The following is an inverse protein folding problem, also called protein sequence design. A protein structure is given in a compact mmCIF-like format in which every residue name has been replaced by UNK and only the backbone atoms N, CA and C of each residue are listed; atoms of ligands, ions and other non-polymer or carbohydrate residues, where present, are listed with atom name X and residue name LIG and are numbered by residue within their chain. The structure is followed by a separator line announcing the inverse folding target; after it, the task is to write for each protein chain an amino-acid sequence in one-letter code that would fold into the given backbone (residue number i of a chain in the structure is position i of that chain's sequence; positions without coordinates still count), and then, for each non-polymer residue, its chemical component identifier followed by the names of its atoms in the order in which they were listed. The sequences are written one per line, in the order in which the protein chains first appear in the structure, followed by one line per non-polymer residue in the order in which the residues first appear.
data_IF_766053553259
#
_entry.id   IF_766053553259
#
_cell.length_a   1.000
_cell.length_b   1.000
_cell.length_c   1.000
_cell.angle_alpha   90.00
_cell.angle_beta   90.00
_cell.angle_gamma   90.00
#
_symmetry.space_group_name_H-M   'P 1'
#
loop_
_entity.id
_entity.type
_entity.pdbx_description
1 polymer ?
#
# COMPACT_ATOMS: atom_id res chain seq x y z
N UNK A 1 -13.10 4.46 3.37
CA UNK A 1 -12.77 3.32 3.75
C UNK A 1 -13.27 2.62 5.03
N UNK A 2 -14.03 2.02 5.62
CA UNK A 2 -13.97 1.04 6.57
C UNK A 2 -13.72 -0.12 6.70
N UNK A 3 -13.14 -0.94 7.78
CA UNK A 3 -12.68 -2.83 8.07
C UNK A 3 -14.01 -2.91 8.55
N UNK A 4 -14.78 -4.15 8.13
CA UNK A 4 -15.68 -4.67 9.05
C UNK A 4 -15.44 -6.33 9.20
N UNK A 5 -15.76 -7.16 10.62
CA UNK A 5 -15.80 -8.14 10.64
C UNK A 5 -17.02 -9.00 10.06
N UNK A 6 -16.49 -9.49 9.47
CA UNK A 6 -17.61 -10.19 8.43
C UNK A 6 -17.36 -12.10 8.80
N UNK A 7 -17.89 -12.77 9.30
CA UNK A 7 -18.14 -14.37 8.85
C UNK A 7 -16.52 -15.13 8.85
N UNK A 8 -16.10 -14.29 10.38
CA UNK A 8 -14.56 -14.72 10.76
C UNK A 8 -13.35 -13.82 9.84
N UNK A 9 -13.78 -12.92 9.18
CA UNK A 9 -12.72 -12.38 8.10
C UNK A 9 -13.06 -10.69 8.66
N UNK A 10 -11.67 -10.15 8.20
CA UNK A 10 -11.69 -8.65 8.16
C UNK A 10 -11.97 -8.33 6.58
N UNK A 11 -13.40 -7.43 6.43
CA UNK A 11 -13.31 -7.00 4.90
C UNK A 11 -13.35 -5.71 5.05
N UNK A 12 -12.87 -5.18 3.63
CA UNK A 12 -12.84 -3.95 3.69
C UNK A 12 -14.54 -3.41 3.41
N UNK A 13 -14.73 -1.98 3.17
CA UNK A 13 -16.05 -1.59 3.05
C UNK A 13 -16.12 -0.33 2.57
N UNK A 14 -16.93 -0.11 1.54
CA UNK A 14 -17.14 1.37 0.86
C UNK A 14 -18.49 1.49 0.86
N UNK A 15 -18.73 2.64 2.07
CA UNK A 15 -19.88 2.81 1.92
C UNK A 15 -20.48 4.46 0.99
N UNK A 16 -21.40 3.87 0.09
CA UNK A 16 -22.00 5.47 -0.72
C UNK A 16 -22.76 6.48 0.14
N UNK A 17 -22.90 7.85 0.30
CA UNK A 17 -23.37 8.66 1.21
C UNK A 17 -24.11 9.45 0.15
N UNK A 18 -25.08 10.27 0.72
CA UNK A 18 -26.40 11.82 0.15
C UNK A 18 -25.16 12.73 0.67
N UNK A 19 -25.91 13.92 0.38
CA UNK A 19 -24.82 15.26 0.55
C UNK A 19 -25.35 15.19 2.32
N UNK A 20 -26.38 14.59 3.07
CA UNK A 20 -26.50 14.73 4.00
C UNK A 20 -25.85 13.82 5.05
N UNK A 21 -25.24 12.64 4.35
CA UNK A 21 -24.37 12.05 5.33
C UNK A 21 -25.11 10.66 5.59
N UNK A 22 -25.97 10.24 4.93
CA UNK A 22 -26.79 9.31 5.10
C UNK A 22 -26.25 8.19 4.10
N UNK A 23 -26.20 6.74 4.70
CA UNK A 23 -25.82 5.82 3.92
C UNK A 23 -26.67 5.31 2.74
N UNK A 24 -26.39 5.37 1.57
CA UNK A 24 -27.51 5.19 0.62
C UNK A 24 -27.37 3.46 0.05
N UNK A 25 -25.75 2.97 -0.05
CA UNK A 25 -25.48 1.58 0.19
C UNK A 25 -24.29 1.41 0.47
N UNK A 26 -23.76 0.12 0.86
CA UNK A 26 -22.65 -0.42 1.46
C UNK A 26 -21.95 -1.61 0.66
N UNK A 27 -20.95 -1.79 0.04
CA UNK A 27 -20.12 -2.65 -0.29
C UNK A 27 -19.04 -3.14 0.11
N UNK A 28 -19.28 -4.26 0.35
CA UNK A 28 -17.68 -5.26 1.08
C UNK A 28 -17.06 -5.90 -0.11
N UNK A 29 -15.74 -5.91 0.33
CA UNK A 29 -14.92 -6.33 -0.21
C UNK A 29 -13.90 -7.60 0.46
N UNK A 30 -13.14 -8.56 -0.14
CA UNK A 30 -12.39 -9.49 0.35
C UNK A 30 -13.00 -11.06 0.49
N UNK A 31 -14.23 -10.84 0.81
CA UNK A 31 -15.07 -12.13 0.96
C UNK A 31 -14.68 -12.95 2.30
N UNK A 32 -13.72 -14.64 2.35
CA UNK A 32 -13.32 -14.92 3.14
C UNK A 32 -11.62 -14.77 3.38
N UNK A 33 -11.43 -13.22 2.78
CA UNK A 33 -9.88 -12.80 3.04
C UNK A 33 -9.93 -12.06 4.31
N UNK A 34 -8.98 -11.72 4.61
CA UNK A 34 -8.57 -10.65 5.57
C UNK A 34 -8.32 -9.41 4.55
N UNK A 35 -8.73 -8.58 4.41
CA UNK A 35 -8.57 -7.57 3.91
C UNK A 35 -8.79 -5.99 4.73
N UNK A 36 -7.24 -5.12 4.76
CA UNK A 36 -7.39 -3.81 5.99
C UNK A 36 -7.04 -2.97 4.66
N UNK A 37 -7.91 -1.86 4.28
CA UNK A 37 -8.07 -0.71 3.38
C UNK A 37 -7.37 0.35 4.22
N UNK A 38 -6.08 0.80 4.01
CA UNK A 38 -6.30 2.74 4.69
C UNK A 38 -6.01 3.81 3.87
N UNK A 39 -5.68 3.57 2.27
CA UNK A 39 -5.93 4.82 1.69
C UNK A 39 -7.17 4.65 0.06
N UNK A 40 -7.21 5.59 -0.28
CA UNK A 40 -7.97 5.71 -1.40
C UNK A 40 -7.70 7.10 -2.60
N UNK A 41 -8.09 6.90 -3.64
CA UNK A 41 -7.90 8.37 -4.15
C UNK A 41 -9.20 7.95 -5.37
N UNK A 42 -9.43 8.99 -6.09
CA UNK A 42 -10.87 9.22 -6.79
C UNK A 42 -10.33 9.49 -8.16
N UNK A 43 -9.99 8.58 -9.00
CA UNK A 43 -9.63 8.60 -10.47
C UNK A 43 -10.65 9.68 -11.40
N UNK A 44 -9.85 10.06 -12.42
CA UNK A 44 -10.17 11.08 -13.07
C UNK A 44 -11.60 10.51 -14.21
N UNK A 45 -11.83 8.85 -14.31
CA UNK A 45 -13.27 8.70 -14.52
C UNK A 45 -14.34 8.64 -13.57
N UNK A 46 -14.14 8.90 -12.60
CA UNK A 46 -14.83 8.66 -10.94
C UNK A 46 -14.61 6.73 -10.88
N UNK A 47 -13.81 6.43 -10.72
CA UNK A 47 -13.62 5.29 -10.07
C UNK A 47 -12.96 5.37 -8.88
N UNK A 48 -12.46 4.63 -7.85
CA UNK A 48 -11.94 4.37 -6.51
C UNK A 48 -10.72 3.42 -6.72
N UNK A 49 -9.25 4.10 -6.61
CA UNK A 49 -8.95 3.40 -6.34
C UNK A 49 -8.41 3.03 -4.97
N UNK A 50 -8.00 1.76 -4.03
CA UNK A 50 -7.65 1.60 -2.66
C UNK A 50 -6.44 0.90 -2.61
N UNK A 51 -5.38 1.31 -1.26
CA UNK A 51 -5.23 0.43 -1.61
C UNK A 51 -4.49 -0.13 0.44
N UNK A 52 -3.99 -1.28 0.82
CA UNK A 52 -3.79 -1.51 1.81
C UNK A 52 -3.09 -2.85 1.86
N UNK A 53 -3.16 -4.05 3.06
CA UNK A 53 -3.08 -5.12 2.83
C UNK A 53 -3.70 -6.07 3.22
N UNK A 54 -3.41 -7.42 2.86
CA UNK A 54 -3.90 -8.62 3.26
C UNK A 54 -3.29 -9.95 3.56
N UNK A 55 -3.86 -11.04 4.77
CA UNK A 55 -3.90 -12.13 4.58
C UNK A 55 -4.26 -12.92 4.17
N UNK A 56 -5.16 -12.57 3.22
CA UNK A 56 -6.29 -13.39 2.17
C UNK A 56 -5.28 -13.79 0.69
N UNK A 57 -5.92 -13.98 0.28
CA UNK A 57 -5.59 -14.33 -1.38
C UNK A 57 -4.60 -15.31 -1.87
N UNK A 58 -4.27 -16.56 -0.73
CA UNK A 58 -3.11 -17.29 -0.89
C UNK A 58 -1.59 -16.85 -0.36
N UNK A 59 -1.85 -15.64 0.58
CA UNK A 59 -0.67 -14.97 0.88
C UNK A 59 -0.45 -15.40 2.15
N UNK A 60 1.06 -16.18 2.25
CA UNK A 60 1.44 -16.47 3.67
C UNK A 60 1.30 -15.67 4.61
N UNK A 61 1.12 -14.35 4.69
CA UNK A 61 1.53 -13.22 5.07
C UNK A 61 0.75 -12.07 5.38
N UNK A 62 1.21 -10.70 5.57
CA UNK A 62 0.64 -9.32 4.97
C UNK A 62 1.24 -9.37 3.96
N UNK A 63 0.68 -8.91 2.87
CA UNK A 63 1.10 -8.46 1.29
C UNK A 63 0.43 -7.59 1.30
N UNK A 64 0.63 -6.91 0.38
CA UNK A 64 -0.21 -5.04 -0.13
C UNK A 64 -0.98 -6.09 -1.23
N UNK A 65 -2.43 -5.00 -1.26
CA UNK A 65 -3.49 -4.76 -2.09
C UNK A 65 -3.67 -3.87 -2.68
N UNK A 66 -3.89 -3.75 -3.74
CA UNK A 66 -4.29 -2.56 -4.58
C UNK A 66 -5.92 -2.72 -5.55
N UNK A 67 -6.91 -2.56 -5.21
CA UNK A 67 -8.35 -2.55 -5.66
C UNK A 67 -8.85 -1.33 -6.98
N UNK A 68 -9.04 -1.51 -7.89
CA UNK A 68 -9.68 -0.71 -8.26
C UNK A 68 -11.26 -1.18 -8.36
N UNK A 69 -11.83 0.05 -8.02
CA UNK A 69 -13.42 -0.48 -8.50
C UNK A 69 -14.41 0.46 -9.14
N UNK A 70 -15.23 -0.04 -10.02
CA UNK A 70 -16.00 1.02 -10.84
C UNK A 70 -16.82 2.31 -9.97
N UNK A 71 -17.68 3.00 -10.40
CA UNK A 71 -18.65 4.43 -10.33
C UNK A 71 -19.86 3.83 -10.07
N UNK A 72 -20.12 1.86 -10.15
CA UNK A 72 -21.07 1.50 -9.85
C UNK A 72 -20.91 0.27 -8.20
N UNK A 73 -19.52 0.56 -7.89
CA UNK A 73 -19.16 -0.34 -6.87
C UNK A 73 -18.74 -1.83 -7.20
N UNK A 74 -18.37 -1.61 -8.24
CA UNK A 74 -17.94 -3.41 -9.05
C UNK A 74 -16.47 -3.71 -9.29
N UNK A 75 -15.75 -4.62 -8.76
CA UNK A 75 -14.90 -4.40 -8.40
C UNK A 75 -13.99 -4.80 -9.98
N UNK A 76 -13.03 -3.86 -10.76
CA UNK A 76 -12.41 -3.91 -11.89
C UNK A 76 -11.10 -4.60 -12.16
N UNK A 77 -10.66 -4.66 -10.95
CA UNK A 77 -9.31 -5.58 -10.79
C UNK A 77 -8.78 -5.35 -9.55
N UNK A 78 -7.87 -6.51 -9.12
CA UNK A 78 -7.44 -6.33 -7.56
C UNK A 78 -6.12 -7.15 -8.28
N UNK A 79 -4.40 -6.44 -7.54
CA UNK A 79 -3.36 -6.68 -7.57
C UNK A 79 -3.29 -6.71 -5.99
N UNK A 80 -2.66 -8.40 -5.84
CA UNK A 80 -1.82 -8.43 -4.70
C UNK A 80 -0.37 -8.57 -5.08
N UNK A 81 0.50 -8.06 -3.89
CA UNK A 81 1.85 -8.39 -4.25
C UNK A 81 2.78 -8.30 -2.99
N UNK A 82 3.71 -8.38 -2.68
CA UNK A 82 4.74 -9.02 -1.22
C UNK A 82 5.15 -10.03 -1.74
N UNK A 83 6.53 -10.68 -0.85
CA UNK A 83 6.84 -11.45 -0.93
C UNK A 83 6.13 -12.75 0.09
N UNK A 84 5.60 -13.99 -0.71
CA UNK A 84 5.49 -15.16 -0.04
C UNK A 84 6.26 -15.50 0.31
N UNK A 85 7.13 -15.64 1.37
CA UNK A 85 7.79 -16.39 2.76
C UNK A 85 7.15 -16.79 3.32
N UNK A 86 7.30 -18.29 3.66
CA UNK A 86 6.50 -18.79 4.37
C UNK A 86 6.80 -18.77 5.87
N UNK A 87 7.70 -18.11 6.23
CA UNK A 87 8.09 -18.31 7.71
C UNK A 87 7.08 -17.40 8.42
N UNK A 88 7.44 -16.84 10.05
CA UNK A 88 6.74 -16.68 10.85
C UNK A 88 5.31 -15.55 10.95
N UNK A 89 4.43 -16.09 10.77
CA UNK A 89 2.97 -15.09 9.91
C UNK A 89 2.92 -13.95 10.92
N UNK A 90 3.44 -13.83 12.21
CA UNK A 90 3.49 -13.06 13.49
C UNK A 90 3.60 -11.58 12.68
N UNK A 91 5.01 -11.72 11.94
CA UNK A 91 5.98 -10.46 11.38
C UNK A 91 4.83 -10.26 9.72
N UNK A 92 4.61 -8.69 9.82
CA UNK A 92 4.31 -7.89 8.75
C UNK A 92 5.13 -7.40 8.13
N UNK A 93 5.09 -8.01 7.25
CA UNK A 93 6.37 -7.90 5.73
C UNK A 93 6.12 -6.72 4.95
N UNK A 94 4.92 -6.65 4.11
CA UNK A 94 4.39 -6.38 2.80
C UNK A 94 3.34 -4.90 3.69
N UNK A 95 3.27 -3.61 3.64
CA UNK A 95 2.29 -2.84 4.16
C UNK A 95 2.32 -1.66 2.90
N UNK A 96 0.92 -1.33 2.56
CA UNK A 96 0.45 -0.53 1.36
C UNK A 96 -0.39 0.70 1.78
N UNK A 97 0.20 1.94 2.26
CA UNK A 97 -0.66 3.07 3.05
C UNK A 97 -1.42 4.19 2.11
N UNK A 98 -0.55 4.39 1.07
CA UNK A 98 -0.83 5.35 0.30
C UNK A 98 -1.00 4.92 -1.00
N UNK A 99 -1.89 5.37 -2.20
CA UNK A 99 -2.31 5.48 -2.81
C UNK A 99 -2.96 6.74 -3.81
N UNK A 100 -2.30 6.81 -5.31
CA UNK A 100 -2.54 7.80 -5.90
C UNK A 100 -2.94 7.33 -7.57
N UNK A 101 -4.04 7.99 -8.23
CA UNK A 101 -3.65 8.17 -9.59
C UNK A 101 -2.47 9.42 -9.76
N UNK A 102 -2.26 7.95 -11.08
CA UNK A 102 -0.69 9.00 -11.97
C UNK A 102 -1.17 10.19 -12.82
N UNK A 103 -0.93 11.20 -13.43
CA UNK A 103 -1.15 12.02 -14.50
C UNK A 103 -0.94 11.21 -16.18
N UNK A 104 -0.87 10.09 -16.23
CA UNK A 104 -1.22 9.53 -16.93
C UNK A 104 -1.76 8.10 -17.02
N UNK A 105 -2.77 8.06 -16.23
CA UNK A 105 -4.01 7.16 -15.88
C UNK A 105 -3.27 5.48 -15.08
N UNK A 106 -2.24 6.01 -14.78
CA UNK A 106 -1.71 4.46 -13.80
C UNK A 106 -1.91 4.76 -12.84
N UNK A 107 -1.26 4.16 -11.42
CA UNK A 107 -1.67 4.48 -10.06
C UNK A 107 0.17 4.17 -9.37
N UNK A 108 0.65 5.04 -8.54
CA UNK A 108 0.97 4.49 -7.50
C UNK A 108 0.69 4.35 -5.99
N UNK A 109 1.93 3.69 -5.65
CA UNK A 109 1.59 3.18 -4.12
C UNK A 109 2.72 3.08 -3.15
N UNK A 110 2.64 3.72 -2.14
CA UNK A 110 3.61 3.67 -1.11
C UNK A 110 3.12 2.67 -0.29
N UNK A 111 4.48 2.54 0.96
CA UNK A 111 4.22 1.63 2.00
C UNK A 111 5.32 1.47 2.95
N UNK A 112 5.59 0.35 3.79
CA UNK A 112 7.01 -0.01 4.02
C UNK A 112 7.00 -1.67 3.63
N UNK A 113 8.17 -2.17 3.76
CA UNK A 113 8.75 -3.50 3.25
C UNK A 113 9.87 -3.99 4.28
N UNK A 114 9.17 -5.29 4.98
CA UNK A 114 10.42 -5.69 5.69
C UNK A 114 10.90 -6.43 5.20
N UNK A 115 10.50 -7.24 3.33
CA UNK A 115 11.76 -8.08 2.95
C UNK A 115 12.35 -7.83 1.67
N UNK A 116 12.66 -6.24 1.76
CA UNK A 116 13.20 -5.86 0.60
C UNK A 116 14.42 -6.35 -0.03
N UNK A 117 14.95 -7.22 1.32
CA UNK A 117 16.40 -7.93 0.65
C UNK A 117 15.84 -9.00 -0.35
N UNK A 118 14.99 -9.63 -0.72
CA UNK A 118 14.44 -11.31 -1.51
C UNK A 118 14.35 -10.47 -3.01
N UNK A 119 13.35 -9.09 -2.86
CA UNK A 119 12.76 -8.37 -3.98
C UNK A 119 14.12 -8.19 -4.75
N UNK A 120 14.79 -7.69 -4.12
CA UNK A 120 16.34 -7.00 -4.45
C UNK A 120 17.55 -7.23 -4.17
N UNK A 121 17.50 -8.32 -3.82
CA UNK A 121 19.12 -9.49 -3.41
C UNK A 121 20.01 -8.92 -2.40
N UNK A 122 19.39 -8.07 -1.87
CA UNK A 122 20.31 -7.48 -0.68
C UNK A 122 20.33 -8.53 0.73
N UNK A 123 20.03 -9.42 0.39
CA UNK A 123 20.00 -10.56 1.61
C UNK A 123 20.07 -10.18 3.04
N UNK A 124 19.07 -10.37 3.80
CA UNK A 124 19.10 -11.16 4.84
C UNK A 124 19.02 -12.17 5.24
N UNK A 125 20.21 -13.40 5.34
CA UNK A 125 20.42 -14.72 5.16
C UNK A 125 19.14 -15.56 5.93
N UNK A 126 18.21 -14.93 6.73
CA UNK A 126 17.34 -15.70 7.62
C UNK A 126 16.07 -15.58 6.89
N UNK A 127 15.72 -14.45 6.09
CA UNK A 127 14.64 -13.38 5.55
C UNK A 127 13.45 -13.21 6.60
N UNK A 128 14.40 -12.34 7.92
CA UNK A 128 13.49 -11.82 8.64
C UNK A 128 14.56 -10.53 8.67
N UNK A 129 14.30 -9.59 8.04
CA UNK A 129 14.27 -7.89 7.98
C UNK A 129 13.37 -7.19 9.29
N UNK A 130 13.81 -6.84 10.48
CA UNK A 130 13.70 -6.31 11.49
C UNK A 130 13.94 -4.95 11.05
N UNK A 131 14.07 -4.47 9.79
CA UNK A 131 14.61 -3.17 9.53
C UNK A 131 13.61 -2.47 8.47
N UNK A 132 12.38 -1.96 8.08
CA UNK A 132 11.11 -1.80 7.46
C UNK A 132 11.90 -0.70 6.23
N UNK A 133 11.82 -0.39 5.27
CA UNK A 133 12.23 0.68 4.16
C UNK A 133 10.65 0.90 3.62
N UNK A 134 10.68 2.01 3.08
CA UNK A 134 9.87 3.21 2.59
C UNK A 134 9.65 2.17 0.90
N UNK A 135 8.50 1.67 0.52
CA UNK A 135 8.44 0.98 -0.78
C UNK A 135 7.47 2.13 -1.61
N UNK A 136 7.86 1.97 -2.88
CA UNK A 136 7.28 2.50 -3.61
C UNK A 136 7.06 1.52 -5.00
N UNK A 137 5.45 1.19 -5.49
CA UNK A 137 5.13 0.52 -6.41
C UNK A 137 4.50 1.38 -7.57
N UNK A 138 4.71 1.15 -8.80
CA UNK A 138 4.03 1.65 -9.72
C UNK A 138 2.79 0.66 -10.72
N UNK A 139 2.34 0.75 -11.08
CA UNK A 139 0.66 0.26 -12.11
C UNK A 139 0.91 0.57 -13.36
N UNK A 140 0.21 -0.03 -14.20
CA UNK A 140 -0.39 0.70 -15.23
C UNK A 140 -2.12 0.67 -14.86
N UNK A 141 -2.77 1.14 -15.96
CA UNK A 141 -4.05 1.62 -15.82
C UNK A 141 -5.17 -0.16 -15.31
N UNK A 142 -4.60 -0.94 -16.24
CA UNK A 142 -5.04 -2.55 -16.28
C UNK A 142 -4.76 -2.87 -14.79
N UNK A 143 -3.57 -2.79 -13.85
CA UNK A 143 -3.59 -3.34 -12.71
C UNK A 143 -1.82 -4.06 -12.86
N UNK A 144 -1.24 -3.56 -13.57
CA UNK A 144 -0.11 -4.54 -13.80
C UNK A 144 0.94 -3.48 -13.31
N UNK A 145 1.72 -4.25 -12.37
CA UNK A 145 2.84 -3.77 -11.80
C UNK A 145 3.68 -3.09 -13.06
N UNK A 146 4.47 -2.24 -12.99
CA UNK A 146 5.03 -2.02 -13.92
C UNK A 146 6.57 -1.39 -13.43
N UNK A 147 6.60 -1.06 -11.97
CA UNK A 147 7.88 -1.01 -11.21
C UNK A 147 7.78 -1.01 -9.62
N UNK A 148 8.98 -1.51 -9.17
CA UNK A 148 8.90 -1.52 -7.66
C UNK A 148 10.55 -0.76 -7.39
N UNK A 149 10.56 -0.05 -6.23
CA UNK A 149 11.48 0.57 -5.69
C UNK A 149 10.97 0.57 -4.45
N UNK A 150 12.53 0.79 -3.28
CA UNK A 150 12.54 1.04 -2.08
C UNK A 150 13.85 2.01 -1.50
N UNK A 151 13.62 2.50 -0.69
CA UNK A 151 13.81 3.39 -0.60
C UNK A 151 14.40 3.57 1.18
N UNK A 152 15.26 3.97 2.05
CA UNK A 152 15.92 3.80 3.20
C UNK A 152 16.88 3.91 3.46
N UNK A 153 17.70 4.17 4.93
CA UNK A 153 18.69 4.94 5.65
C UNK A 153 19.75 4.04 5.25
N UNK A 154 20.40 3.88 4.22
CA UNK A 154 21.56 3.02 3.73
C UNK A 154 22.34 2.15 4.52
N UNK A 155 23.50 2.40 5.53
CA UNK A 155 24.21 1.48 6.62
C UNK A 155 23.24 1.65 7.89
N UNK A 156 21.95 2.63 8.22
CA UNK A 156 21.61 2.65 9.20
C UNK A 156 20.61 1.66 9.56
N UNK A 157 20.42 1.15 11.07
CA UNK A 157 19.41 0.19 11.12
C UNK A 157 18.48 0.64 11.35
N UNK A 158 17.75 1.41 10.87
CA UNK A 158 16.73 2.32 10.82
C UNK A 158 15.31 1.49 9.92
N UNK A 159 14.10 2.17 11.16
CA UNK A 159 12.43 1.84 10.06
C UNK A 159 12.68 3.05 9.14
N UNK A 160 11.66 2.73 7.92
CA UNK A 160 11.26 3.60 7.29
C UNK A 160 9.98 2.97 6.51
N UNK A 161 8.82 3.86 6.79
CA UNK A 161 7.53 3.66 5.93
C UNK A 161 6.71 5.09 5.49
N UNK A 162 6.61 4.53 4.35
CA UNK A 162 5.70 5.52 3.35
C UNK A 162 4.05 5.31 4.18
N UNK A 163 3.95 6.51 4.09
CA UNK A 163 2.45 6.67 4.56
C UNK A 163 1.69 7.49 3.95
N UNK A 164 2.01 8.19 3.57
CA UNK A 164 0.91 9.25 2.11
C UNK A 164 1.59 9.37 1.01
N UNK A 165 1.22 9.53 0.33
CA UNK A 165 1.81 9.55 -1.43
C UNK A 165 1.02 10.99 -1.70
N UNK A 166 1.46 11.93 -2.54
CA UNK A 166 0.83 12.74 -3.60
C UNK A 166 2.05 12.91 -5.06
N UNK A 167 1.20 13.22 -5.87
CA UNK A 167 1.46 13.76 -7.47
C UNK A 167 2.12 14.95 -7.29
N UNK A 168 2.95 15.47 -7.83
CA UNK A 168 3.57 16.65 -8.21
C UNK A 168 3.25 17.02 -9.57
N UNK A 169 2.88 18.44 -9.43
CA UNK A 169 3.00 18.70 -11.33
C UNK A 169 3.51 18.57 -12.51
N UNK A 170 4.34 18.27 -11.96
CA UNK A 170 5.46 17.69 -12.97
C UNK A 170 5.85 15.87 -13.08
N UNK A 171 4.46 15.54 -12.43
CA UNK A 171 4.25 14.12 -12.66
C UNK A 171 5.07 13.06 -11.73
N UNK A 172 5.89 13.80 -10.82
CA UNK A 172 6.78 13.33 -9.62
C UNK A 172 5.98 13.03 -8.02
N UNK A 173 7.02 11.92 -7.70
CA UNK A 173 6.10 11.76 -6.38
C UNK A 173 6.59 12.41 -5.15
N UNK A 174 6.18 12.84 -3.98
CA UNK A 174 5.90 13.00 -2.91
C UNK A 174 5.57 12.30 -2.03
N UNK A 175 6.78 11.25 -0.95
CA UNK A 175 5.97 10.43 -0.11
C UNK A 175 6.29 11.48 1.25
N UNK A 176 5.57 11.49 2.46
CA UNK A 176 5.38 11.47 3.85
C UNK A 176 5.83 9.76 4.36
N UNK A 177 6.63 9.92 5.05
CA UNK A 177 7.48 8.77 5.84
C UNK A 177 7.63 9.36 7.07
N UNK A 178 7.36 7.73 7.79
CA UNK A 178 7.68 7.44 8.75
C UNK A 178 8.91 7.07 8.85
N UNK A 179 10.20 8.14 9.77
CA UNK A 179 11.87 7.33 9.73
C UNK A 179 12.47 7.37 11.16
N UNK A 180 13.15 6.25 11.59
CA UNK A 180 13.57 6.37 12.43
C UNK A 180 15.29 5.89 12.01
N UNK A 181 15.76 5.93 10.80
CA UNK A 181 16.85 6.01 10.21
C UNK A 181 17.80 7.30 10.71
N UNK A 182 18.82 7.54 9.47
CA UNK A 182 20.15 8.86 9.86
C UNK A 182 19.27 9.80 9.71
N UNK A 183 20.04 10.58 10.64
CA UNK A 183 19.22 11.59 10.94
C UNK A 183 18.41 12.08 12.20
N UNK A 184 17.61 11.07 12.46
CA UNK A 184 16.59 11.30 12.96
C UNK A 184 17.22 11.36 14.51
N UNK A 185 16.27 12.11 15.59
CA UNK A 185 16.57 12.40 17.02
C UNK A 185 15.95 11.25 18.12
N UNK A 186 15.53 10.57 17.65
CA UNK A 186 14.86 9.54 18.28
C UNK A 186 13.95 8.62 17.24
N UNK A 187 13.08 7.28 17.93
CA UNK A 187 11.55 6.53 17.70
C UNK A 187 10.80 7.43 17.14
N UNK A 188 10.63 7.47 15.90
CA UNK A 188 9.32 7.67 15.12
C UNK A 188 9.53 9.14 14.70
N UNK A 189 10.42 9.67 13.87
CA UNK A 189 10.28 10.73 13.24
C UNK A 189 9.75 10.98 11.86
N UNK A 190 9.42 12.40 11.19
CA UNK A 190 8.99 11.82 9.64
C UNK A 190 10.35 12.35 8.70
N UNK A 191 9.85 12.20 7.79
CA UNK A 191 11.14 12.42 6.74
C UNK A 191 9.74 12.41 5.43
N UNK A 192 10.14 12.96 4.25
CA UNK A 192 10.13 13.43 3.24
C UNK A 192 10.98 12.66 1.98
N UNK A 193 10.11 12.12 1.06
CA UNK A 193 11.02 11.82 -0.04
C UNK A 193 10.73 12.53 -1.54
N UNK A 194 11.66 13.15 -2.04
CA UNK A 194 10.80 13.53 -3.02
C UNK A 194 11.48 12.91 -4.39
N UNK A 195 10.47 12.61 -5.18
CA UNK A 195 11.04 11.75 -6.56
C UNK A 195 10.38 12.37 -7.70
N UNK A 196 11.68 12.80 -8.43
CA UNK A 196 11.22 13.51 -9.31
C UNK A 196 11.06 12.89 -10.92
N UNK A 197 9.78 13.23 -11.36
CA UNK A 197 10.44 12.63 -12.88
C UNK A 197 10.92 13.12 -13.71
N UNK A 198 11.60 11.64 -14.45
CA UNK A 198 12.60 11.51 -14.95
C UNK A 198 12.36 12.36 -16.52
#
# INVERSE_FOLDING_TARGET
GSVEWVDEGLNASMHYLDSNGNTLSTKLFGGNNNVQLFDMDITDNDYVVFTGHTTGYETANWDCIVMLIDDQGNEVWTTIFGNPRGYDPKYILDECYGVKETLNGGFVVTGGTGDHSDYYGTGHPNGTSDEWKVLLSEFDKDGNMTSINVFGGGNDKGNDAGEFIDITIDGGYVIFSDTDSKGSKGPNNFGFLYIKNP
#
